data_IF_453325168413
#
_entry.id   IF_453325168413
#
_cell.length_a   1.000
_cell.length_b   1.000
_cell.length_c   1.000
_cell.angle_alpha   90.00
_cell.angle_beta   90.00
_cell.angle_gamma   90.00
#
_symmetry.space_group_name_H-M   'P 1'
#
loop_
_entity.id
_entity.type
_entity.pdbx_description
1 polymer ?
#
# COMPACT_ATOMS: atom_id res chain seq x y z
N UNK A 1 -79.87 2.91 48.72
CA UNK A 1 -80.91 1.73 48.33
C UNK A 1 -80.05 1.47 46.70
N UNK A 2 -80.05 -0.01 46.63
CA UNK A 2 -79.53 -0.63 45.58
C UNK A 2 -78.05 -1.46 45.54
N UNK A 3 -77.52 -2.27 46.33
CA UNK A 3 -77.50 -3.60 45.82
C UNK A 3 -77.08 -4.03 45.17
N UNK A 4 -75.31 -4.75 45.76
CA UNK A 4 -74.88 -6.46 44.94
C UNK A 4 -75.69 -6.69 43.82
N UNK A 5 -74.35 -8.18 43.44
CA UNK A 5 -73.74 -8.96 43.98
C UNK A 5 -72.58 -9.42 43.33
N UNK A 6 -71.82 -9.82 44.35
CA UNK A 6 -70.36 -10.76 44.14
C UNK A 6 -70.75 -11.64 43.09
N UNK A 7 -69.61 -12.45 42.33
CA UNK A 7 -68.89 -13.66 42.02
C UNK A 7 -67.92 -13.72 42.49
N UNK A 8 -67.80 -15.11 43.80
CA UNK A 8 -66.78 -15.66 43.68
C UNK A 8 -66.55 -17.21 42.94
N UNK A 9 -65.56 -17.03 42.55
CA UNK A 9 -65.08 -18.38 41.94
C UNK A 9 -63.39 -18.90 42.61
N UNK A 10 -63.43 -19.97 43.43
CA UNK A 10 -62.33 -20.30 44.22
C UNK A 10 -62.18 -21.70 43.12
N UNK A 11 -61.23 -21.61 42.35
CA UNK A 11 -60.45 -22.71 41.68
C UNK A 11 -59.03 -22.74 42.23
N UNK A 12 -59.09 -24.07 43.12
CA UNK A 12 -57.67 -24.33 43.52
C UNK A 12 -57.11 -25.75 42.67
N UNK A 13 -55.40 -25.72 43.29
CA UNK A 13 -54.62 -26.58 42.92
C UNK A 13 -54.46 -26.88 41.60
N UNK A 14 -53.50 -26.84 40.92
CA UNK A 14 -52.52 -27.92 40.59
C UNK A 14 -51.12 -26.72 39.86
N UNK A 15 -50.19 -26.95 41.13
CA UNK A 15 -48.86 -26.47 40.98
C UNK A 15 -47.76 -28.12 41.56
N UNK A 16 -47.66 -28.47 39.61
CA UNK A 16 -47.10 -29.28 39.96
C UNK A 16 -45.76 -28.94 39.02
N UNK A 17 -44.15 -29.31 40.21
CA UNK A 17 -43.43 -29.03 40.06
C UNK A 17 -42.49 -28.96 38.47
N UNK A 18 -42.03 -28.68 37.63
CA UNK A 18 -41.17 -28.89 36.83
C UNK A 18 -40.20 -28.89 37.29
N UNK A 19 -39.14 -29.53 37.71
CA UNK A 19 -37.61 -29.72 37.96
C UNK A 19 -37.41 -29.75 36.87
N UNK A 20 -36.12 -28.95 36.75
CA UNK A 20 -35.37 -29.21 35.41
C UNK A 20 -34.43 -30.34 35.53
N UNK A 21 -34.48 -31.62 35.15
CA UNK A 21 -33.53 -32.19 34.68
C UNK A 21 -32.16 -31.04 34.75
N UNK A 22 -31.10 -31.51 35.30
CA UNK A 22 -29.64 -31.17 34.71
C UNK A 22 -28.93 -32.35 33.77
N UNK A 23 -29.25 -31.26 33.02
CA UNK A 23 -28.99 -32.45 31.61
C UNK A 23 -27.18 -32.17 31.85
N UNK A 24 -26.31 -33.41 32.01
CA UNK A 24 -25.22 -34.04 32.82
C UNK A 24 -23.94 -33.68 31.22
N UNK A 25 -23.57 -32.68 31.01
CA UNK A 25 -22.09 -31.68 30.38
C UNK A 25 -21.44 -33.24 30.31
N UNK A 26 -21.78 -34.24 29.82
CA UNK A 26 -21.03 -35.23 28.62
C UNK A 26 -19.54 -34.02 27.87
N UNK A 27 -18.97 -33.73 27.91
CA UNK A 27 -17.53 -33.75 26.99
C UNK A 27 -17.59 -34.28 26.00
N UNK A 28 -17.93 -33.79 25.09
CA UNK A 28 -17.89 -33.99 23.96
C UNK A 28 -16.61 -33.28 23.40
N UNK A 29 -15.36 -34.06 23.49
CA UNK A 29 -14.28 -33.46 22.56
C UNK A 29 -14.73 -33.74 21.26
N UNK A 30 -15.50 -32.65 20.55
CA UNK A 30 -15.21 -32.51 19.61
C UNK A 30 -13.98 -32.70 18.50
N UNK A 31 -13.58 -33.47 17.66
CA UNK A 31 -12.52 -32.80 16.56
C UNK A 31 -12.66 -32.04 16.16
N UNK A 32 -11.49 -30.73 16.18
CA UNK A 32 -11.49 -29.75 15.84
C UNK A 32 -10.95 -30.20 14.32
N UNK A 33 -11.89 -30.11 13.10
CA UNK A 33 -12.30 -30.05 11.98
C UNK A 33 -11.68 -28.29 11.80
N UNK A 34 -10.31 -28.42 11.30
CA UNK A 34 -9.84 -27.32 10.71
C UNK A 34 -10.03 -26.73 9.59
N UNK A 35 -11.69 -25.68 9.66
CA UNK A 35 -11.76 -25.18 8.46
C UNK A 35 -10.34 -24.40 7.69
N UNK A 36 -10.28 -24.94 6.16
CA UNK A 36 -8.84 -24.79 5.93
C UNK A 36 -8.89 -22.90 5.44
N UNK A 37 -10.20 -22.35 5.35
CA UNK A 37 -10.62 -20.90 5.59
C UNK A 37 -10.39 -19.75 6.98
N UNK A 38 -9.84 -20.53 7.81
CA UNK A 38 -9.37 -20.29 9.23
C UNK A 38 -8.02 -19.78 9.05
N UNK A 39 -6.93 -19.84 8.16
CA UNK A 39 -5.51 -20.30 8.15
C UNK A 39 -5.31 -18.20 8.12
N UNK A 40 -4.81 -18.17 9.50
CA UNK A 40 -4.57 -16.76 9.49
C UNK A 40 -3.69 -15.93 8.18
N UNK A 41 -3.77 -14.70 7.47
CA UNK A 41 -3.32 -14.30 6.47
C UNK A 41 -1.85 -14.06 6.72
N UNK A 42 -1.01 -14.60 5.60
CA UNK A 42 0.26 -14.79 5.75
C UNK A 42 0.53 -13.38 6.41
N UNK A 43 2.03 -13.76 7.08
CA UNK A 43 2.28 -12.96 7.78
C UNK A 43 2.95 -11.42 7.04
N UNK A 44 3.05 -10.34 6.86
CA UNK A 44 3.73 -9.33 6.53
C UNK A 44 5.16 -9.48 6.19
N UNK A 45 5.28 -9.14 4.65
CA UNK A 45 6.65 -9.43 4.34
C UNK A 45 7.83 -8.43 5.18
N UNK A 46 8.69 -8.99 6.14
CA UNK A 46 9.39 -8.12 7.09
C UNK A 46 9.85 -7.19 6.69
N UNK A 47 9.75 -5.72 7.03
CA UNK A 47 9.63 -4.24 6.67
C UNK A 47 10.94 -3.85 6.09
N UNK A 48 12.00 -4.72 6.98
CA UNK A 48 13.32 -4.17 6.58
C UNK A 48 14.38 -5.00 5.77
N UNK A 49 14.03 -5.73 4.48
CA UNK A 49 15.12 -6.21 3.64
C UNK A 49 15.39 -5.02 2.78
N UNK A 50 16.21 -3.92 3.46
CA UNK A 50 17.46 -3.69 2.46
C UNK A 50 18.19 -4.47 1.87
N UNK A 51 17.40 -4.30 -0.12
CA UNK A 51 18.07 -4.97 -1.60
C UNK A 51 19.38 -5.03 -1.33
N UNK A 52 20.61 -5.64 -0.73
CA UNK A 52 21.83 -5.74 -1.32
C UNK A 52 21.22 -6.05 -2.38
N UNK A 53 21.94 -6.16 -3.39
CA UNK A 53 22.17 -6.14 -4.55
C UNK A 53 23.84 -7.23 -4.32
N UNK A 54 23.59 -8.73 -4.57
CA UNK A 54 24.17 -10.18 -4.97
C UNK A 54 23.35 -10.99 -6.09
N UNK A 55 23.32 -10.61 -7.28
CA UNK A 55 24.83 -10.89 -8.17
C UNK A 55 24.78 -12.61 -8.00
N UNK A 56 24.89 -13.54 -8.51
CA UNK A 56 25.03 -14.76 -8.88
C UNK A 56 24.71 -15.66 -8.37
N UNK A 57 23.67 -16.32 -9.52
CA UNK A 57 23.82 -17.97 -9.82
C UNK A 57 23.34 -18.30 -10.45
N UNK A 58 23.73 -18.33 -11.56
CA UNK A 58 23.47 -19.30 -12.80
C UNK A 58 22.72 -21.05 -12.76
N UNK A 59 21.70 -20.30 -13.31
CA UNK A 59 21.27 -22.30 -13.59
C UNK A 59 21.07 -22.51 -15.29
N UNK A 60 21.91 -22.95 -15.78
CA UNK A 60 21.86 -23.57 -16.96
C UNK A 60 20.49 -24.67 -17.08
N UNK A 61 19.90 -24.52 -18.12
CA UNK A 61 19.41 -25.73 -19.21
C UNK A 61 17.86 -25.73 -19.52
N UNK A 62 17.63 -25.36 -21.12
CA UNK A 62 16.66 -25.54 -21.86
C UNK A 62 16.68 -24.24 -22.82
N UNK A 63 17.28 -24.35 -23.80
CA UNK A 63 16.61 -25.11 -25.36
C UNK A 63 15.10 -24.86 -25.25
N UNK A 64 14.71 -23.79 -26.16
CA UNK A 64 14.86 -23.51 -27.49
C UNK A 64 14.11 -22.38 -28.15
N UNK A 65 15.00 -21.81 -29.08
CA UNK A 65 14.07 -21.03 -30.19
C UNK A 65 13.10 -20.17 -30.10
N UNK A 66 13.64 -19.29 -30.74
CA UNK A 66 13.10 -17.92 -31.53
C UNK A 66 13.22 -16.44 -30.80
N UNK A 67 14.05 -15.61 -31.25
CA UNK A 67 14.07 -15.29 -32.49
C UNK A 67 13.69 -13.47 -32.32
N UNK A 68 14.74 -12.47 -32.13
CA UNK A 68 14.53 -11.73 -32.70
C UNK A 68 15.11 -10.33 -31.88
N UNK A 69 16.33 -9.98 -32.92
CA UNK A 69 17.19 -8.66 -32.02
C UNK A 69 16.49 -7.66 -32.86
N UNK A 70 17.00 -6.39 -31.56
CA UNK A 70 17.39 -4.80 -31.78
C UNK A 70 17.95 -4.24 -30.60
N UNK A 71 19.19 -4.56 -30.18
CA UNK A 71 20.24 -3.56 -30.48
C UNK A 71 19.95 -1.85 -30.12
N UNK A 72 20.65 -1.63 -29.36
CA UNK A 72 21.52 0.27 -28.91
C UNK A 72 20.12 0.45 -27.71
N UNK A 73 20.42 1.08 -26.89
CA UNK A 73 21.75 2.42 -26.60
C UNK A 73 22.66 2.43 -25.42
N UNK A 74 23.46 2.47 -25.62
CA UNK A 74 24.91 3.08 -25.01
C UNK A 74 24.60 4.33 -24.82
N UNK A 75 24.65 4.69 -23.06
CA UNK A 75 24.99 6.27 -22.91
C UNK A 75 25.58 6.30 -21.79
N UNK A 76 26.77 6.32 -22.19
CA UNK A 76 27.94 6.93 -21.13
C UNK A 76 27.79 8.01 -20.25
N UNK A 77 27.47 8.28 -19.06
CA UNK A 77 27.65 9.62 -18.28
C UNK A 77 28.57 9.94 -17.39
N UNK A 78 30.17 9.49 -17.10
CA UNK A 78 30.76 10.27 -16.42
C UNK A 78 31.02 11.55 -16.38
N UNK A 79 30.85 12.55 -15.40
CA UNK A 79 30.87 13.73 -14.99
C UNK A 79 31.68 13.78 -13.78
N UNK A 80 32.68 14.90 -13.73
CA UNK A 80 33.77 14.19 -12.80
C UNK A 80 33.54 15.61 -11.72
N UNK A 81 33.75 14.95 -10.21
CA UNK A 81 34.03 15.99 -9.38
C UNK A 81 35.55 16.38 -9.03
N UNK A 82 36.11 18.02 -9.30
CA UNK A 82 37.05 18.23 -8.51
C UNK A 82 37.06 19.70 -8.10
N UNK A 83 37.81 19.44 -6.54
CA UNK A 83 38.07 20.61 -6.05
C UNK A 83 39.19 21.21 -6.24
N UNK A 84 39.72 22.90 -5.24
CA UNK A 84 40.63 23.67 -5.94
C UNK A 84 41.91 23.68 -5.29
N UNK A 85 43.28 24.41 -6.31
CA UNK A 85 44.20 24.55 -5.30
C UNK A 85 44.23 26.34 -5.57
N UNK A 86 44.99 26.90 -4.73
CA UNK A 86 45.32 28.18 -4.53
C UNK A 86 47.01 28.04 -4.22
N UNK A 87 48.01 29.27 -5.08
CA UNK A 87 49.13 29.97 -4.09
C UNK A 87 49.78 30.94 -5.11
N UNK A 88 50.38 31.80 -4.71
CA UNK A 88 51.78 32.49 -4.42
C UNK A 88 52.10 33.18 -5.88
N UNK A 89 53.20 34.29 -6.35
CA UNK A 89 53.69 34.88 -5.86
C UNK A 89 53.85 36.60 -6.63
N UNK A 90 54.90 37.62 -5.62
CA UNK A 90 55.19 38.81 -6.61
C UNK A 90 56.80 38.57 -6.94
N UNK A 91 57.06 39.44 -7.59
CA UNK A 91 58.64 40.27 -7.92
C UNK A 91 58.60 41.25 -7.67
N UNK A 92 59.35 42.49 -7.06
CA UNK A 92 60.04 43.52 -7.64
C UNK A 92 61.75 43.41 -7.62
N UNK A 93 61.62 44.18 -9.23
CA UNK A 93 63.34 44.47 -9.50
C UNK A 93 63.72 45.54 -8.99
N UNK A 94 65.18 45.59 -8.18
CA UNK A 94 65.95 47.17 -7.88
C UNK A 94 66.99 47.18 -9.30
N UNK A 95 66.97 48.76 -9.20
CA UNK A 95 68.15 49.05 -10.39
C UNK A 95 68.82 50.05 -9.62
N UNK A 96 70.26 50.01 -9.86
CA UNK A 96 71.00 50.89 -9.48
C UNK A 96 71.91 52.08 -9.68
N UNK A 97 72.14 52.75 -8.90
CA UNK A 97 72.81 54.54 -9.00
C UNK A 97 74.46 54.18 -9.40
N UNK A 98 75.07 54.92 -10.91
CA UNK A 98 76.50 55.49 -10.36
C UNK A 98 77.54 56.56 -9.61
N UNK A 99 77.87 56.36 -9.94
CA UNK A 99 78.79 57.75 -8.82
C UNK A 99 79.24 58.92 -9.15
N UNK A 100 79.91 59.87 -9.12
CA UNK A 100 80.19 61.27 -8.66
C UNK A 100 81.66 60.94 -9.14
N UNK A 101 81.78 62.21 -10.06
CA UNK A 101 83.87 62.18 -10.64
C UNK A 101 83.79 63.98 -9.84
N UNK A 102 85.33 63.92 -8.88
CA UNK A 102 85.25 65.47 -8.57
C UNK A 102 86.23 65.98 -9.54
N UNK A 103 86.21 67.38 -10.16
CA UNK A 103 87.11 68.08 -11.21
C UNK A 103 87.27 68.86 -10.04
N UNK A 104 89.04 69.13 -9.94
CA UNK A 104 90.20 69.84 -9.28
C UNK A 104 89.87 71.04 -9.44
N UNK A 105 89.74 72.59 -8.75
CA UNK A 105 90.22 73.72 -9.11
C UNK A 105 91.42 74.11 -9.76
N UNK A 106 91.75 74.51 -10.65
CA UNK A 106 93.11 75.64 -10.92
C UNK A 106 92.61 77.11 -10.64
N UNK A 107 92.92 77.63 -9.46
CA UNK A 107 93.43 79.19 -9.44
C UNK A 107 94.92 79.72 -9.30
N UNK A 108 95.06 80.58 -10.09
CA UNK A 108 95.90 81.30 -10.33
C UNK A 108 96.55 82.07 -9.35
N UNK A 109 98.21 82.20 -9.36
CA UNK A 109 98.38 82.67 -8.37
C UNK A 109 98.62 84.68 -8.25
N UNK A 110 98.18 84.85 -7.11
CA UNK A 110 98.07 86.44 -6.09
C UNK A 110 99.28 87.20 -6.04
N UNK A 111 98.99 88.01 -7.25
CA UNK A 111 100.24 89.07 -7.21
C UNK A 111 100.10 90.05 -5.46
N UNK A 112 101.31 90.81 -4.81
CA UNK A 112 101.35 91.17 -3.72
C UNK A 112 100.82 92.70 -3.83
N UNK A 113 99.17 92.88 -3.63
CA UNK A 113 98.42 94.35 -3.80
C UNK A 113 99.33 94.82 -2.36
N UNK A 114 98.99 96.09 -2.56
CA UNK A 114 99.74 97.16 -1.35
C UNK A 114 98.08 97.25 -0.27
N UNK A 115 98.25 97.37 0.99
CA UNK A 115 97.31 97.43 2.28
C UNK A 115 95.65 98.11 1.46
N UNK A 116 96.32 99.05 0.90
CA UNK A 116 94.85 100.05 0.70
C UNK A 116 93.90 99.44 -0.36
N UNK A 117 94.73 99.02 -1.45
CA UNK A 117 93.72 98.33 -2.40
C UNK A 117 93.47 96.80 -2.24
N UNK A 118 93.70 96.35 -1.32
CA UNK A 118 93.24 95.18 -0.55
C UNK A 118 91.82 95.13 0.30
N UNK A 119 91.58 96.40 1.04
CA UNK A 119 90.54 96.82 1.64
C UNK A 119 89.30 97.17 0.52
N UNK A 120 89.56 98.07 -0.32
CA UNK A 120 88.72 98.31 -1.57
C UNK A 120 88.42 97.10 -2.23
N UNK A 121 89.28 96.47 -2.51
CA UNK A 121 88.73 94.90 -3.18
C UNK A 121 88.04 93.93 -2.58
N UNK A 122 88.15 93.88 -1.08
CA UNK A 122 87.46 93.05 -0.11
C UNK A 122 86.23 93.54 0.00
N UNK A 123 85.83 95.16 0.17
CA UNK A 123 84.83 95.77 0.48
C UNK A 123 83.74 95.25 -0.96
N UNK A 124 84.28 95.60 -2.25
CA UNK A 124 83.92 95.38 -3.54
C UNK A 124 83.45 93.90 -3.86
N UNK A 125 84.39 92.88 -3.44
CA UNK A 125 83.71 91.78 -3.38
C UNK A 125 83.18 91.31 -2.54
N UNK A 126 82.40 91.94 -0.74
CA UNK A 126 81.21 91.51 -0.30
C UNK A 126 80.26 92.52 -0.61
N UNK A 127 80.32 93.56 -1.23
CA UNK A 127 79.32 94.17 -1.93
C UNK A 127 78.53 93.30 -2.69
N UNK A 128 79.17 92.82 -4.02
CA UNK A 128 78.96 91.63 -5.31
C UNK A 128 78.59 90.74 -4.42
N UNK A 129 79.45 90.10 -3.59
CA UNK A 129 78.72 88.76 -2.95
C UNK A 129 77.35 88.63 -2.13
N UNK A 130 77.38 90.32 -1.63
CA UNK A 130 75.67 90.54 -1.18
C UNK A 130 74.47 90.50 -2.05
N UNK A 131 74.84 91.44 -3.30
CA UNK A 131 73.73 91.43 -4.41
C UNK A 131 73.72 89.93 -5.47
N UNK A 132 75.14 89.42 -5.31
CA UNK A 132 74.64 87.47 -5.85
C UNK A 132 73.26 87.11 -4.86
N UNK A 133 74.12 86.93 -3.85
CA UNK A 133 73.32 86.01 -2.75
C UNK A 133 71.94 86.73 -2.46
N UNK A 134 71.48 87.88 -2.68
CA UNK A 134 70.04 88.39 -2.78
C UNK A 134 69.73 88.06 -3.74
N UNK A 135 70.26 88.13 -5.48
CA UNK A 135 69.93 87.66 -6.35
C UNK A 135 69.63 86.26 -6.84
N UNK A 136 70.43 84.89 -5.83
CA UNK A 136 70.29 83.63 -5.95
C UNK A 136 69.25 83.26 -5.01
N UNK A 137 68.96 84.67 -3.71
CA UNK A 137 67.46 84.14 -2.27
C UNK A 137 66.29 84.41 -3.88
N UNK A 138 66.32 85.47 -4.58
CA UNK A 138 64.86 85.69 -5.59
C UNK A 138 65.21 84.67 -6.33
N UNK A 139 65.87 84.23 -6.84
CA UNK A 139 65.67 83.05 -7.94
C UNK A 139 65.35 81.76 -7.38
N UNK A 140 65.82 81.58 -6.23
CA UNK A 140 65.23 80.00 -5.74
C UNK A 140 64.13 80.56 -5.07
N UNK A 141 63.33 81.52 -4.54
CA UNK A 141 61.88 81.96 -3.88
C UNK A 141 61.18 81.50 -5.32
N UNK A 142 61.61 82.19 -6.66
CA UNK A 142 60.62 81.86 -7.83
C UNK A 142 60.69 80.73 -7.92
N UNK A 143 61.82 80.06 -7.83
CA UNK A 143 61.69 78.51 -8.24
C UNK A 143 61.28 77.14 -7.40
N UNK A 144 60.97 78.06 -6.21
CA UNK A 144 60.18 77.62 -5.11
C UNK A 144 58.59 77.88 -4.92
N UNK A 145 58.52 78.82 -5.98
CA UNK A 145 56.85 79.30 -5.89
C UNK A 145 56.09 78.54 -7.09
N UNK A 146 56.69 78.49 -8.09
CA UNK A 146 56.66 77.67 -8.68
C UNK A 146 56.35 76.22 -9.11
N UNK A 147 57.44 75.54 -8.34
CA UNK A 147 57.15 74.21 -7.65
C UNK A 147 56.02 74.00 -6.46
N UNK A 148 55.97 75.15 -5.86
CA UNK A 148 54.37 74.94 -5.05
C UNK A 148 53.59 75.09 -5.61
N UNK A 149 53.15 75.61 -6.99
CA UNK A 149 52.07 75.75 -7.71
C UNK A 149 51.88 74.70 -8.69
N UNK A 150 52.91 73.80 -8.88
CA UNK A 150 52.59 72.81 -9.95
C UNK A 150 52.60 71.36 -9.14
N UNK A 151 52.56 71.48 -7.51
CA UNK A 151 52.18 70.68 -6.31
C UNK A 151 51.19 70.98 -6.33
N UNK A 152 50.55 72.37 -5.91
CA UNK A 152 49.18 72.16 -5.48
C UNK A 152 48.36 72.20 -6.45
N UNK A 153 48.88 72.20 -8.22
CA UNK A 153 48.00 71.74 -9.62
C UNK A 153 47.96 70.42 -9.07
N UNK A 154 49.06 69.55 -9.26
CA UNK A 154 49.06 68.15 -9.83
C UNK A 154 48.58 67.46 -8.43
N UNK A 155 48.37 67.98 -6.96
CA UNK A 155 47.29 67.16 -6.05
C UNK A 155 46.00 68.10 -6.12
N UNK A 156 45.47 68.51 -6.78
CA UNK A 156 43.82 69.13 -6.96
C UNK A 156 43.64 67.99 -8.16
N UNK A 157 44.90 67.60 -9.28
CA UNK A 157 44.47 67.01 -10.30
C UNK A 157 44.18 65.64 -9.99
N UNK A 158 45.05 65.17 -8.81
CA UNK A 158 44.54 64.02 -8.39
C UNK A 158 43.94 63.57 -8.03
N UNK A 159 43.39 64.55 -6.78
CA UNK A 159 41.58 64.32 -6.25
C UNK A 159 40.54 64.49 -7.42
N UNK A 160 40.65 65.23 -7.94
CA UNK A 160 39.70 65.03 -9.47
C UNK A 160 39.54 64.12 -10.03
N UNK A 161 40.57 63.03 -10.21
CA UNK A 161 40.86 61.94 -10.87
C UNK A 161 40.43 60.89 -9.69
N UNK A 162 40.70 60.80 -8.37
CA UNK A 162 40.44 59.78 -7.32
C UNK A 162 38.78 59.97 -7.23
N UNK A 163 38.48 61.38 -7.08
CA UNK A 163 36.87 61.30 -7.11
C UNK A 163 35.93 60.88 -8.61
N UNK A 164 36.61 61.39 -9.53
CA UNK A 164 36.07 60.43 -10.72
C UNK A 164 35.89 58.69 -10.77
N UNK A 165 37.11 58.04 -10.20
CA UNK A 165 37.44 57.14 -10.34
C UNK A 165 36.49 56.57 -8.61
N UNK A 166 36.60 57.03 -7.92
CA UNK A 166 35.35 56.55 -6.98
C UNK A 166 34.03 56.71 -7.33
N UNK A 167 33.43 57.79 -8.18
CA UNK A 167 32.27 57.81 -8.84
C UNK A 167 31.81 56.59 -9.53
N UNK A 168 32.77 56.32 -10.87
CA UNK A 168 32.85 55.33 -11.53
C UNK A 168 32.62 53.69 -10.23
N UNK A 169 33.32 53.76 -9.73
CA UNK A 169 33.32 52.49 -8.91
C UNK A 169 32.13 52.19 -7.84
N UNK A 170 31.36 53.49 -7.62
CA UNK A 170 29.95 53.56 -6.65
C UNK A 170 29.03 53.27 -8.24
N UNK A 171 29.49 53.80 -9.11
CA UNK A 171 27.92 53.56 -10.45
C UNK A 171 28.29 52.23 -11.08
N UNK A 172 29.33 51.56 -10.89
CA UNK A 172 29.76 50.05 -10.92
C UNK A 172 29.09 48.85 -10.34
N UNK A 173 29.14 49.66 -8.78
CA UNK A 173 28.27 48.51 -7.87
C UNK A 173 26.81 49.10 -7.54
N UNK A 174 26.66 50.29 -7.93
CA UNK A 174 24.82 50.29 -7.90
C UNK A 174 24.16 49.48 -9.59
N UNK A 175 24.72 49.71 -10.53
CA UNK A 175 24.32 48.91 -11.44
C UNK A 175 24.61 47.38 -11.12
N UNK A 176 25.42 46.68 -10.97
CA UNK A 176 25.99 45.57 -10.16
C UNK A 176 24.62 45.28 -9.12
N UNK A 177 24.61 45.90 -8.04
CA UNK A 177 23.38 45.61 -7.18
C UNK A 177 22.26 45.64 -7.98
N UNK A 178 21.65 46.39 -8.74
CA UNK A 178 20.57 46.34 -9.17
C UNK A 178 20.38 44.96 -10.51
N UNK A 179 21.27 44.45 -11.10
CA UNK A 179 21.26 43.47 -11.70
C UNK A 179 21.11 42.20 -10.75
N UNK A 180 21.52 42.11 -10.13
CA UNK A 180 21.65 40.92 -8.88
C UNK A 180 20.32 40.78 -8.46
N UNK A 181 19.53 42.45 -8.22
CA UNK A 181 18.14 42.43 -7.81
C UNK A 181 17.65 41.82 -8.43
N UNK A 182 17.80 41.90 -9.76
CA UNK A 182 16.61 42.11 -11.12
C UNK A 182 16.83 40.35 -11.32
N UNK A 183 17.83 39.63 -11.45
CA UNK A 183 18.03 38.36 -11.65
C UNK A 183 17.86 37.50 -10.13
N UNK A 184 17.22 38.38 -9.14
CA UNK A 184 17.03 37.73 -7.96
C UNK A 184 15.49 37.47 -8.22
N UNK A 185 14.92 38.40 -8.60
CA UNK A 185 13.07 38.54 -8.73
C UNK A 185 13.28 37.22 -9.73
N UNK A 186 13.74 37.49 -10.93
CA UNK A 186 12.94 36.30 -12.15
C UNK A 186 12.98 34.95 -11.31
N UNK A 187 14.48 34.90 -10.75
CA UNK A 187 14.41 33.38 -10.18
C UNK A 187 13.57 33.14 -9.28
N UNK A 188 13.11 33.72 -8.16
CA UNK A 188 12.37 34.00 -6.90
C UNK A 188 10.66 33.88 -7.90
N UNK A 189 10.02 34.45 -9.12
CA UNK A 189 9.02 34.10 -9.49
C UNK A 189 9.14 32.77 -10.51
N UNK A 190 10.43 32.39 -11.15
CA UNK A 190 10.79 31.03 -11.51
C UNK A 190 10.21 29.68 -10.67
N UNK A 191 10.79 30.02 -9.60
CA UNK A 191 11.15 28.84 -8.23
C UNK A 191 9.31 29.37 -7.87
N UNK A 192 8.70 30.40 -7.61
CA UNK A 192 7.32 30.16 -7.45
C UNK A 192 6.33 29.77 -8.21
N UNK A 193 6.29 29.53 -9.67
CA UNK A 193 5.93 29.00 -10.71
C UNK A 193 5.90 27.22 -10.76
N UNK A 194 7.39 26.96 -10.45
CA UNK A 194 7.58 25.38 -10.95
C UNK A 194 7.00 24.85 -8.98
N UNK A 195 6.90 25.40 -8.21
CA UNK A 195 6.29 25.07 -6.64
C UNK A 195 4.96 25.02 -6.94
N UNK A 196 4.19 25.90 -7.66
CA UNK A 196 2.79 25.52 -7.97
C UNK A 196 2.44 24.95 -8.74
N UNK A 197 3.21 24.76 -9.86
CA UNK A 197 2.91 23.55 -10.72
C UNK A 197 3.25 22.22 -10.42
N UNK A 198 4.19 21.71 -8.80
CA UNK A 198 4.69 20.80 -8.20
C UNK A 198 3.43 20.34 -7.30
N UNK A 199 2.73 21.59 -6.91
CA UNK A 199 1.68 21.35 -5.86
C UNK A 199 0.38 20.83 -6.88
N UNK A 200 0.25 21.58 -7.85
CA UNK A 200 -0.71 21.04 -8.77
C UNK A 200 -0.77 19.64 -9.02
N UNK A 201 0.43 19.51 -9.73
CA UNK A 201 0.73 17.89 -10.07
C UNK A 201 0.11 16.71 -9.06
N UNK A 202 1.29 17.29 -7.84
CA UNK A 202 0.71 16.20 -6.44
C UNK A 202 -0.79 16.38 -6.05
N UNK A 203 -1.71 17.12 -6.67
CA UNK A 203 -2.87 17.06 -5.87
C UNK A 203 -3.63 16.22 -7.49
N UNK A 204 -3.46 16.93 -8.52
CA UNK A 204 -4.03 16.00 -9.15
C UNK A 204 -3.72 14.30 -8.81
N UNK A 205 -2.03 14.15 -8.99
CA UNK A 205 -1.80 12.53 -9.10
C UNK A 205 -2.32 11.61 -7.06
N UNK A 206 -2.86 12.40 -6.15
CA UNK A 206 -3.26 11.97 -5.44
C UNK A 206 -4.86 11.97 -5.58
N UNK A 207 -5.45 12.76 -6.33
CA UNK A 207 -7.17 12.34 -6.79
C UNK A 207 -6.88 11.07 -7.49
N UNK A 208 -6.27 11.35 -8.42
CA UNK A 208 -6.26 9.67 -9.28
C UNK A 208 -5.93 8.71 -8.23
N UNK A 209 -5.40 8.52 -7.58
CA UNK A 209 -4.70 7.63 -6.42
C UNK A 209 -6.42 7.19 -5.40
N UNK A 210 -6.78 7.94 -5.39
CA UNK A 210 -8.04 8.09 -4.74
C UNK A 210 -9.58 7.74 -5.25
N UNK A 211 -9.62 8.50 -6.68
CA UNK A 211 -10.30 7.68 -7.46
C UNK A 211 -10.14 6.07 -7.97
N UNK A 212 -8.73 5.74 -8.58
CA UNK A 212 -8.14 4.15 -8.24
C UNK A 212 -8.84 3.50 -7.15
N UNK A 213 -8.86 4.15 -6.22
CA UNK A 213 -8.98 3.33 -5.02
C UNK A 213 -10.14 2.96 -4.52
N UNK A 214 -11.03 4.35 -4.97
CA UNK A 214 -12.66 3.44 -5.04
C UNK A 214 -13.03 3.17 -5.92
N UNK A 215 -12.49 2.83 -7.03
CA UNK A 215 -12.73 2.20 -8.28
C UNK A 215 -13.16 0.67 -8.51
N UNK A 216 -11.42 0.23 -7.24
CA UNK A 216 -11.42 -0.99 -7.17
C UNK A 216 -12.69 -1.52 -5.54
N UNK A 217 -12.49 -0.79 -4.75
CA UNK A 217 -13.61 -0.93 -3.60
C UNK A 217 -15.09 -1.05 -4.23
N UNK A 218 -15.34 -0.25 -5.38
CA UNK A 218 -16.25 -0.32 -4.96
C UNK A 218 -16.83 -1.88 -6.41
N UNK A 219 -15.56 -2.30 -7.35
CA UNK A 219 -15.37 -3.71 -7.81
C UNK A 219 -15.88 -4.66 -6.70
N UNK A 220 -14.81 -4.15 -5.85
CA UNK A 220 -14.86 -5.80 -4.93
C UNK A 220 -16.54 -5.97 -3.85
N UNK A 221 -16.68 -5.00 -3.87
CA UNK A 221 -18.19 -4.70 -3.22
C UNK A 221 -19.47 -5.13 -4.18
N UNK A 222 -19.16 -4.83 -5.40
CA UNK A 222 -19.59 -5.65 -6.37
C UNK A 222 -19.81 -6.94 -6.73
N UNK A 223 -18.62 -7.59 -6.49
CA UNK A 223 -18.35 -9.05 -6.26
C UNK A 223 -18.79 -9.63 -5.57
N UNK A 224 -18.55 -8.72 -4.21
CA UNK A 224 -19.26 -9.76 -3.33
C UNK A 224 -21.07 -9.26 -2.66
N UNK A 225 -21.19 -8.33 -3.11
CA UNK A 225 -22.96 -8.29 -3.82
C UNK A 225 -23.37 -9.50 -4.56
N UNK A 226 -22.42 -9.78 -5.91
CA UNK A 226 -22.89 -10.58 -6.64
C UNK A 226 -23.02 -12.04 -6.40
N UNK A 227 -22.12 -12.02 -5.62
CA UNK A 227 -21.98 -13.34 -4.74
C UNK A 227 -23.05 -13.97 -3.76
N UNK A 228 -23.08 -13.02 -2.81
CA UNK A 228 -24.37 -12.78 -1.71
C UNK A 228 -26.04 -13.09 -2.94
N UNK A 229 -25.81 -12.41 -4.10
CA UNK A 229 -27.09 -12.67 -4.50
C UNK A 229 -27.49 -13.51 -5.10
N UNK A 230 -26.29 -14.15 -5.69
CA UNK A 230 -26.30 -15.99 -6.33
C UNK A 230 -26.50 -16.89 -5.29
N UNK A 231 -25.79 -16.90 -3.95
CA UNK A 231 -26.38 -17.50 -2.50
C UNK A 231 -27.56 -17.18 -2.36
N UNK A 232 -27.90 -16.33 -2.08
CA UNK A 232 -29.31 -16.24 -1.37
C UNK A 232 -30.36 -16.52 -2.78
N UNK A 233 -30.29 -16.21 -4.08
CA UNK A 233 -31.02 -16.97 -5.18
C UNK A 233 -31.78 -18.09 -4.75
N UNK A 234 -30.25 -18.75 -5.21
CA UNK A 234 -30.33 -20.62 -4.49
C UNK A 234 -30.95 -21.14 -3.69
N UNK A 235 -30.58 -20.21 -2.23
CA UNK A 235 -31.21 -20.66 -1.27
C UNK A 235 -33.11 -20.81 -0.90
N UNK A 236 -33.34 -19.35 -1.90
CA UNK A 236 -34.75 -19.16 -1.95
C UNK A 236 -34.83 -20.35 -2.70
N UNK A 237 -34.21 -20.44 -3.98
CA UNK A 237 -34.87 -21.51 -4.84
C UNK A 237 -35.05 -22.59 -4.19
N UNK A 238 -34.01 -22.74 -3.49
CA UNK A 238 -34.06 -24.14 -2.24
C UNK A 238 -35.52 -24.67 -1.26
N UNK A 239 -35.34 -23.48 -1.16
CA UNK A 239 -36.69 -23.27 -0.24
C UNK A 239 -37.73 -23.50 -1.00
N UNK A 240 -37.89 -22.91 -1.87
CA UNK A 240 -39.21 -22.92 -2.66
C UNK A 240 -39.26 -24.63 -2.98
N UNK A 241 -38.15 -25.32 -3.54
CA UNK A 241 -38.39 -26.64 -3.82
C UNK A 241 -38.64 -27.52 -2.53
N UNK A 242 -37.91 -27.41 -1.86
CA UNK A 242 -38.42 -27.60 -0.38
C UNK A 242 -40.01 -27.88 -0.19
N UNK A 243 -40.50 -26.80 -0.12
CA UNK A 243 -41.65 -26.74 0.37
C UNK A 243 -42.71 -27.06 -0.74
N UNK A 244 -42.40 -27.22 -1.74
CA UNK A 244 -42.94 -27.53 -3.13
C UNK A 244 -42.88 -29.22 -3.00
N UNK A 245 -41.95 -30.10 -2.09
CA UNK A 245 -41.58 -31.36 -1.72
C UNK A 245 -42.23 -31.68 -1.12
N UNK A 246 -42.47 -30.83 0.36
CA UNK A 246 -42.98 -30.91 1.47
C UNK A 246 -44.71 -30.94 1.32
N UNK A 247 -45.44 -30.22 0.42
CA UNK A 247 -46.73 -30.74 0.03
C UNK A 247 -47.29 -31.54 -0.60
N UNK A 248 -46.10 -32.03 -2.11
CA UNK A 248 -45.96 -33.04 -2.97
C UNK A 248 -46.03 -34.78 -1.80
N UNK A 249 -45.67 -34.75 -0.65
CA UNK A 249 -45.37 -35.67 -0.23
C UNK A 249 -46.60 -35.53 0.78
N UNK A 250 -46.92 -34.69 1.74
CA UNK A 250 -47.56 -34.54 2.16
C UNK A 250 -49.28 -34.98 1.49
N UNK A 251 -49.68 -34.62 0.72
CA UNK A 251 -50.56 -35.19 -0.63
C UNK A 251 -50.20 -36.74 -0.64
N UNK A 252 -49.29 -36.87 -0.97
CA UNK A 252 -48.68 -38.25 -1.28
C UNK A 252 -49.00 -39.68 0.14
N UNK A 253 -48.76 -39.09 1.45
CA UNK A 253 -48.92 -39.40 2.60
C UNK A 253 -50.68 -39.53 2.78
N UNK A 254 -51.21 -38.27 2.80
CA UNK A 254 -53.15 -38.52 2.59
C UNK A 254 -53.88 -40.01 1.75
N UNK A 255 -52.88 -39.66 0.13
CA UNK A 255 -53.48 -40.39 -0.65
C UNK A 255 -53.06 -42.12 -0.55
N UNK A 256 -51.55 -42.57 0.19
CA UNK A 256 -50.91 -43.70 1.41
C UNK A 256 -51.92 -44.13 2.06
N UNK A 257 -52.63 -43.30 3.04
CA UNK A 257 -53.46 -43.81 4.04
C UNK A 257 -54.62 -43.88 4.18
N UNK A 258 -54.85 -43.17 3.59
CA UNK A 258 -56.95 -43.14 3.47
C UNK A 258 -57.26 -44.54 2.02
N UNK A 259 -56.06 -45.38 1.74
CA UNK A 259 -57.00 -46.05 0.35
C UNK A 259 -55.67 -47.37 1.31
N UNK A 260 -55.91 -48.40 2.08
CA UNK A 260 -55.64 -49.35 2.69
C UNK A 260 -55.54 -50.41 2.06
N UNK A 261 -54.16 -50.25 1.09
CA UNK A 261 -53.83 -50.87 -0.05
C UNK A 261 -52.40 -51.48 0.52
N UNK A 262 -51.87 -52.63 1.33
CA UNK A 262 -50.40 -53.17 1.24
C UNK A 262 -49.51 -52.63 -0.23
N UNK A 263 -49.91 -53.05 -1.19
CA UNK A 263 -49.12 -53.04 -2.40
C UNK A 263 -48.77 -51.30 -2.34
N UNK A 264 -49.50 -50.42 -1.40
CA UNK A 264 -48.52 -49.21 -1.36
C UNK A 264 -47.15 -49.13 -0.68
N UNK A 265 -46.86 -50.14 -0.01
CA UNK A 265 -46.30 -50.18 1.19
C UNK A 265 -44.85 -50.79 0.64
N UNK A 266 -44.51 -51.73 -0.66
CA UNK A 266 -43.91 -52.08 -1.24
C UNK A 266 -43.08 -51.32 -2.43
N UNK A 267 -41.97 -51.71 -2.76
CA UNK A 267 -41.50 -51.20 -4.27
C UNK A 267 -39.72 -51.50 -4.33
N UNK A 268 -38.96 -50.70 -5.36
CA UNK A 268 -37.32 -51.15 -5.35
C UNK A 268 -36.74 -49.88 -4.46
N UNK A 269 -35.54 -50.22 -4.34
CA UNK A 269 -34.48 -49.05 -4.04
C UNK A 269 -33.26 -49.60 -4.04
N UNK A 270 -32.14 -48.57 -4.61
CA UNK A 270 -31.11 -48.97 -4.02
C UNK A 270 -30.49 -48.53 -3.18
N UNK A 271 -29.78 -48.93 -2.33
CA UNK A 271 -29.03 -48.84 -1.00
C UNK A 271 -27.64 -48.94 -1.24
N UNK A 272 -26.57 -48.38 -0.01
CA UNK A 272 -25.45 -48.45 0.27
C UNK A 272 -25.71 -48.94 1.84
N UNK A 273 -25.56 -49.78 2.32
CA UNK A 273 -25.48 -50.14 3.47
C UNK A 273 -24.12 -49.49 4.08
N UNK A 274 -24.06 -49.20 5.22
CA UNK A 274 -22.78 -48.60 6.23
C UNK A 274 -21.57 -48.86 5.71
N UNK A 275 -21.38 -50.63 5.72
CA UNK A 275 -20.62 -51.58 6.22
C UNK A 275 -20.12 -51.89 4.34
N UNK A 276 -20.63 -51.26 3.45
CA UNK A 276 -20.18 -51.65 1.80
C UNK A 276 -20.20 -50.70 1.10
N UNK A 277 -19.23 -50.07 0.27
CA UNK A 277 -19.26 -48.80 -0.83
C UNK A 277 -20.12 -49.49 -1.97
N UNK A 278 -20.70 -50.65 -1.83
CA UNK A 278 -21.41 -51.15 -3.04
C UNK A 278 -22.75 -50.81 -3.17
N UNK A 279 -23.35 -50.70 -3.62
CA UNK A 279 -24.48 -49.66 -4.64
C UNK A 279 -25.26 -51.38 -4.59
N UNK A 280 -26.34 -51.75 -3.62
CA UNK A 280 -27.22 -53.10 -4.07
C UNK A 280 -29.13 -52.80 -4.11
N UNK A 281 -29.19 -52.86 -5.06
CA UNK A 281 -30.71 -52.96 -5.47
C UNK A 281 -31.28 -53.70 -4.76
N UNK A 282 -32.54 -53.64 -4.01
CA UNK A 282 -33.22 -54.14 -3.13
C UNK A 282 -34.98 -54.31 -3.32
N UNK A 283 -35.76 -55.01 -3.41
CA UNK A 283 -36.69 -55.01 -2.88
C UNK A 283 -37.40 -54.71 -1.50
N UNK A 284 -38.22 -53.57 -1.31
CA UNK A 284 -38.44 -53.15 0.22
C UNK A 284 -39.87 -53.10 0.34
N UNK A 285 -40.38 -53.82 1.87
CA UNK A 285 -41.78 -53.62 2.74
C UNK A 285 -41.45 -52.73 3.35
N UNK A 286 -42.59 -52.43 3.99
CA UNK A 286 -43.01 -51.53 5.77
C UNK A 286 -43.82 -52.53 5.92
N UNK A 287 -42.96 -52.56 7.33
CA UNK A 287 -44.34 -53.30 8.69
C UNK A 287 -44.26 -52.15 9.39
N UNK A 288 -45.25 -51.27 9.15
CA UNK A 288 -45.72 -50.12 10.25
C UNK A 288 -47.05 -51.27 11.04
N UNK A 289 -46.30 -51.08 12.15
CA UNK A 289 -47.03 -51.45 13.54
C UNK A 289 -46.65 -50.23 14.93
N UNK A 290 -48.11 -50.15 15.39
CA UNK A 290 -47.74 -48.80 16.41
C UNK A 290 -46.44 -49.05 17.29
N UNK A 291 -45.80 -50.33 17.78
CA UNK A 291 -44.82 -50.65 18.68
C UNK A 291 -43.25 -50.82 17.58
N UNK A 292 -43.71 -51.10 16.49
CA UNK A 292 -42.48 -51.56 15.76
C UNK A 292 -42.43 -51.36 14.70
N UNK A 293 -41.76 -50.20 13.83
CA UNK A 293 -42.14 -50.00 12.88
C UNK A 293 -40.15 -50.24 12.16
N UNK A 294 -40.61 -50.81 11.07
CA UNK A 294 -39.18 -51.37 10.23
C UNK A 294 -39.69 -51.15 8.66
N UNK A 295 -38.52 -51.40 8.13
CA UNK A 295 -38.18 -51.61 6.83
C UNK A 295 -37.15 -52.92 6.43
N UNK A 296 -37.89 -53.60 5.82
CA UNK A 296 -37.54 -54.92 5.19
C UNK A 296 -37.19 -54.85 3.54
N UNK A 297 -35.38 -55.27 3.72
CA UNK A 297 -34.94 -55.27 2.36
C UNK A 297 -34.72 -56.59 2.23
N UNK A 298 -35.69 -57.15 0.37
CA UNK A 298 -35.27 -58.28 0.07
C UNK A 298 -34.34 -58.29 -1.15
N UNK A 299 -33.98 -59.31 -2.02
CA UNK A 299 -33.36 -59.53 -2.67
C UNK A 299 -34.40 -59.37 -3.88
N UNK A 300 -35.55 -59.99 -3.89
CA UNK A 300 -36.31 -60.27 -4.78
C UNK A 300 -38.42 -60.15 -4.73
N UNK A 301 -38.58 -59.56 -5.20
CA UNK A 301 -40.15 -59.36 -4.77
C UNK A 301 -40.90 -60.64 -4.57
N UNK A 302 -40.23 -62.37 -4.98
CA UNK A 302 -41.00 -63.36 -5.09
C UNK A 302 -40.25 -64.02 -4.08
N UNK A 303 -39.24 -63.39 -2.87
CA UNK A 303 -38.59 -64.22 -2.24
C UNK A 303 -38.77 -63.01 -0.94
N UNK A 304 -40.06 -63.25 -0.94
CA UNK A 304 -40.29 -62.24 0.74
C UNK A 304 -40.06 -63.30 2.00
N UNK A 305 -39.24 -64.59 1.98
CA UNK A 305 -39.44 -65.30 2.90
C UNK A 305 -38.46 -65.20 3.96
N UNK A 306 -37.27 -64.62 3.32
CA UNK A 306 -36.30 -64.22 4.53
C UNK A 306 -35.55 -62.67 4.18
N UNK A 307 -35.94 -61.11 5.25
CA UNK A 307 -35.27 -60.20 4.93
C UNK A 307 -33.49 -60.40 4.57
N UNK A 308 -33.27 -59.72 3.66
CA UNK A 308 -31.90 -59.67 3.57
C UNK A 308 -30.98 -58.75 4.82
N UNK A 309 -31.88 -57.37 4.71
CA UNK A 309 -31.74 -56.53 5.57
C UNK A 309 -32.97 -56.07 5.95
N UNK A 310 -32.88 -56.02 7.32
CA UNK A 310 -34.15 -55.01 8.23
C UNK A 310 -33.52 -53.87 9.09
N UNK A 311 -34.14 -52.76 8.59
CA UNK A 311 -33.90 -51.64 9.25
C UNK A 311 -35.00 -51.33 10.35
N UNK A 312 -34.40 -50.84 11.59
CA UNK A 312 -35.80 -50.93 12.47
C UNK A 312 -35.81 -49.30 12.53
N UNK A 313 -37.13 -48.39 12.27
CA UNK A 313 -37.38 -47.01 12.31
C UNK A 313 -37.92 -46.65 13.48
N UNK A 314 -38.34 -46.91 13.95
CA UNK A 314 -39.18 -46.19 15.14
C UNK A 314 -38.20 -46.02 16.26
N UNK A 315 -38.42 -44.34 16.41
CA UNK A 315 -37.62 -43.94 17.66
C UNK A 315 -35.48 -44.32 17.40
N UNK A 316 -35.01 -44.93 16.16
CA UNK A 316 -34.14 -44.93 15.33
C UNK A 316 -33.12 -44.01 14.93
N UNK A 317 -33.93 -43.42 14.05
CA UNK A 317 -33.47 -42.37 12.62
C UNK A 317 -33.58 -41.20 13.56
N UNK A 318 -32.83 -40.46 13.33
CA UNK A 318 -32.22 -38.50 13.30
C UNK A 318 -33.24 -38.22 12.96
N UNK A 319 -32.41 -38.48 11.86
CA UNK A 319 -32.90 -37.45 10.21
C UNK A 319 -32.82 -37.86 9.04
N UNK A 320 -33.77 -37.80 8.23
CA UNK A 320 -33.71 -37.81 6.84
C UNK A 320 -33.11 -36.64 5.57
N UNK A 321 -31.97 -37.11 5.60
CA UNK A 321 -31.37 -35.76 4.77
C UNK A 321 -30.58 -35.88 3.28
N UNK A 322 -30.63 -34.67 3.06
CA UNK A 322 -30.52 -34.72 1.32
C UNK A 322 -29.03 -34.44 0.72
N UNK A 323 -28.94 -34.66 -0.32
CA UNK A 323 -27.20 -34.53 -0.32
C UNK A 323 -26.43 -33.47 -0.09
N UNK A 324 -27.30 -32.01 -0.29
CA UNK A 324 -26.69 -31.06 0.14
C UNK A 324 -26.36 -30.62 2.00
N UNK A 325 -27.40 -32.03 2.91
CA UNK A 325 -27.09 -31.96 4.47
C UNK A 325 -25.70 -32.89 4.91
N UNK A 326 -24.41 -32.48 4.03
CA UNK A 326 -23.64 -33.12 4.42
C UNK A 326 -22.98 -34.49 3.44
N UNK A 327 -23.62 -34.70 2.38
CA UNK A 327 -23.71 -35.95 1.77
C UNK A 327 -23.66 -35.64 0.17
N UNK A 328 -22.17 -34.70 0.08
CA UNK A 328 -22.36 -34.05 -1.25
C UNK A 328 -21.90 -35.08 -2.59
N UNK A 329 -21.39 -36.33 -2.35
CA UNK A 329 -21.08 -37.09 -2.56
C UNK A 329 -22.49 -37.87 -3.52
N UNK A 330 -23.97 -37.63 -2.79
CA UNK A 330 -24.90 -38.21 -3.61
C UNK A 330 -25.71 -37.43 -4.46
N UNK A 331 -24.78 -35.39 -4.86
CA UNK A 331 -25.36 -34.64 -5.38
C UNK A 331 -25.15 -35.29 -7.14
N UNK A 332 -24.70 -36.12 -7.14
CA UNK A 332 -24.01 -37.12 -8.67
C UNK A 332 -25.56 -38.12 -9.18
N UNK A 333 -26.23 -38.68 -8.01
CA UNK A 333 -27.12 -39.73 -7.87
C UNK A 333 -28.20 -39.00 -7.97
N UNK A 334 -29.29 -39.10 -9.30
CA UNK A 334 -30.81 -38.18 -9.03
C UNK A 334 -31.34 -39.28 -7.88
N UNK A 335 -31.94 -38.33 -7.70
CA UNK A 335 -33.13 -39.42 -6.17
C UNK A 335 -32.38 -39.73 -5.31
N UNK A 336 -31.51 -39.01 -5.12
CA UNK A 336 -30.53 -39.64 -3.45
C UNK A 336 -31.12 -39.40 -2.52
N UNK A 337 -30.71 -39.55 -1.25
CA UNK A 337 -31.20 -39.46 0.20
C UNK A 337 -30.57 -39.78 0.97
N UNK A 338 -29.86 -39.81 2.37
CA UNK A 338 -29.90 -40.41 3.15
C UNK A 338 -30.38 -40.44 4.98
N UNK A 339 -30.41 -41.56 5.28
CA UNK A 339 -30.70 -42.14 6.70
C UNK A 339 -29.67 -41.86 7.67
N UNK A 340 -29.90 -40.70 8.73
CA UNK A 340 -28.82 -41.03 9.31
C UNK A 340 -29.41 -41.46 11.31
N UNK A 341 -29.30 -42.40 11.82
CA UNK A 341 -29.73 -42.85 12.70
C UNK A 341 -28.81 -42.55 13.78
N UNK A 342 -29.29 -42.69 15.47
CA UNK A 342 -29.10 -42.05 16.47
C UNK A 342 -28.04 -42.63 17.10
N UNK A 343 -27.86 -44.02 16.28
CA UNK A 343 -26.58 -44.26 16.85
C UNK A 343 -25.15 -44.09 15.90
N UNK A 344 -25.00 -42.93 15.25
CA UNK A 344 -24.22 -41.97 13.97
C UNK A 344 -23.87 -43.06 12.71
N UNK A 345 -25.04 -44.03 12.75
CA UNK A 345 -24.85 -44.93 11.49
C UNK A 345 -25.75 -44.24 10.25
N UNK A 346 -25.15 -44.07 8.73
CA UNK A 346 -25.54 -43.81 7.60
C UNK A 346 -25.99 -45.06 6.89
N UNK A 347 -26.87 -44.51 6.07
CA UNK A 347 -28.02 -45.43 4.96
C UNK A 347 -27.68 -44.55 3.91
N UNK A 348 -27.43 -44.92 2.63
CA UNK A 348 -28.12 -44.06 1.00
C UNK A 348 -28.32 -44.55 0.40
N UNK A 349 -29.54 -43.92 0.08
CA UNK A 349 -30.55 -44.79 -0.69
C UNK A 349 -31.10 -43.44 -2.14
N UNK A 350 -31.02 -44.39 -3.13
CA UNK A 350 -31.66 -43.72 -4.22
C UNK A 350 -32.84 -44.51 -4.88
N UNK A 351 -33.63 -43.73 -5.18
CA UNK A 351 -35.15 -43.83 -6.13
C UNK A 351 -35.12 -43.96 -7.79
N UNK A 352 -35.67 -44.79 -8.68
CA UNK A 352 -35.93 -44.83 -10.04
C UNK A 352 -36.53 -43.27 -10.52
N UNK A 353 -37.34 -43.05 -9.97
CA UNK A 353 -37.96 -41.90 -10.33
C UNK A 353 -37.90 -40.35 -8.62
N UNK A 354 -38.47 -39.31 -9.16
CA UNK A 354 -38.72 -38.56 -8.09
C UNK A 354 -39.94 -39.09 -7.27
N UNK A 355 -41.21 -39.61 -8.06
CA UNK A 355 -42.04 -39.78 -7.32
C UNK A 355 -41.90 -41.09 -6.44
N UNK A 356 -41.29 -42.14 -6.77
CA UNK A 356 -40.93 -43.27 -5.87
C UNK A 356 -39.75 -42.59 -4.68
N UNK A 357 -38.95 -41.91 -4.57
CA UNK A 357 -38.64 -41.19 -3.85
C UNK A 357 -39.37 -40.48 -2.73
N UNK A 358 -40.20 -39.56 -3.15
CA UNK A 358 -41.22 -38.89 -2.35
C UNK A 358 -42.27 -39.67 -1.69
N UNK A 359 -42.28 -40.61 -2.60
CA UNK A 359 -43.13 -41.78 -1.54
C UNK A 359 -42.22 -42.14 -0.67
N UNK A 360 -41.18 -43.10 -0.66
CA UNK A 360 -40.75 -43.27 0.09
C UNK A 360 -40.11 -42.77 1.38
N UNK A 361 -39.90 -41.66 0.69
CA UNK A 361 -39.49 -40.30 2.20
C UNK A 361 -40.78 -40.19 3.16
N UNK A 362 -41.95 -40.40 2.15
CA UNK A 362 -43.53 -40.08 3.64
C UNK A 362 -43.32 -41.26 4.31
N UNK A 363 -43.02 -42.53 3.58
CA UNK A 363 -43.14 -44.13 4.66
C UNK A 363 -41.88 -44.04 5.65
N UNK A 364 -40.84 -43.33 5.10
CA UNK A 364 -40.07 -43.31 6.19
C UNK A 364 -40.49 -42.56 7.46
N UNK A 365 -40.59 -41.05 6.90
CA UNK A 365 -41.17 -40.25 7.39
C UNK A 365 -42.35 -40.52 9.32
N UNK A 366 -42.95 -41.29 8.24
CA UNK A 366 -44.14 -41.74 9.27
C UNK A 366 -43.89 -43.07 9.99
N UNK A 367 -43.18 -43.80 9.62
CA UNK A 367 -42.26 -44.85 10.21
C UNK A 367 -41.56 -44.52 11.19
N UNK A 368 -40.64 -43.39 11.06
CA UNK A 368 -39.82 -43.19 12.15
C UNK A 368 -40.59 -41.83 13.16
N UNK A 369 -42.15 -41.47 12.90
CA UNK A 369 -42.26 -40.82 13.38
C UNK A 369 -41.88 -39.15 13.27
N UNK A 370 -41.09 -38.65 12.15
CA UNK A 370 -40.25 -37.58 11.72
C UNK A 370 -41.11 -36.46 11.29
N UNK A 371 -41.05 -35.65 11.14
CA UNK A 371 -41.73 -34.45 10.63
C UNK A 371 -41.07 -33.59 9.79
N UNK A 372 -41.56 -33.90 8.57
CA UNK A 372 -40.69 -33.86 7.19
C UNK A 372 -40.93 -32.17 7.12
#
# INVERSE_FOLDING_TARGET
MNTSPAHICKGSFLTQLFAPCRRNQNTHVEPYIVHADDAPPPPPPPKDYKWASASTRRTFLGEEYNGKKSLLFDVDLDVLSRPPQSTSQPIPIIQKMPPRIPVKVNSPPTMPLTPEEKERRRLAAQRQSQLEKDAMLREEHERQETKRREKVEQERLQREEEEERKAMLQEELRAAALRKARLERERRETEEQQLQELRERRRLEKERRLQHTKEMERWRAEQMQRAESQYSEKEEERRRSEEGRRMRIARMNEELFSTSRADKMAGWVTVQPPNTLAWKRRYYTFELSHAESKMLLYGNPREVVKPLDILPLYGRIDSLAEWYEGFEELEAIPHSFALRFVDGVEWRMFADSAGEKDRLLGLLSEAAGIIL
#
